data_IF_741561965761
#
_entry.id   IF_741561965761
#
_cell.length_a   1.000
_cell.length_b   1.000
_cell.length_c   1.000
_cell.angle_alpha   90.00
_cell.angle_beta   90.00
_cell.angle_gamma   90.00
#
_symmetry.space_group_name_H-M   'P 1'
#
loop_
_entity.id
_entity.type
_entity.pdbx_description
1 polymer ?
#
# COMPACT_ATOMS: atom_id res chain seq x y z
N UNK A 1 18.06 -28.80 21.68
CA UNK A 1 17.24 -28.80 20.80
C UNK A 1 17.27 -30.26 20.67
N UNK A 2 16.17 -30.75 20.46
CA UNK A 2 16.05 -32.34 19.50
C UNK A 2 15.27 -32.44 18.09
N UNK A 3 16.40 -32.46 17.14
CA UNK A 3 15.25 -32.91 16.08
C UNK A 3 14.51 -33.43 15.84
N UNK A 4 13.63 -33.46 15.00
CA UNK A 4 12.78 -34.84 14.45
C UNK A 4 12.43 -34.70 13.33
N UNK A 5 12.99 -35.18 12.35
CA UNK A 5 12.20 -35.42 10.70
C UNK A 5 11.18 -36.60 10.46
N UNK A 6 10.34 -35.83 9.77
CA UNK A 6 9.50 -36.70 9.87
C UNK A 6 8.95 -36.82 7.97
N UNK A 7 8.51 -38.12 7.53
CA UNK A 7 7.97 -37.75 6.31
C UNK A 7 6.41 -37.98 6.27
N UNK A 8 5.72 -38.18 5.02
CA UNK A 8 4.34 -37.88 4.87
C UNK A 8 3.88 -39.02 5.29
N UNK A 9 4.49 -40.30 5.00
CA UNK A 9 3.83 -42.13 5.52
C UNK A 9 4.21 -41.87 6.75
N UNK A 10 4.40 -41.05 7.84
CA UNK A 10 4.84 -40.88 9.54
C UNK A 10 3.70 -40.68 10.07
N UNK A 11 2.43 -40.04 9.87
CA UNK A 11 1.30 -39.56 10.43
C UNK A 11 1.04 -39.95 11.86
N UNK A 12 1.17 -41.09 12.26
CA UNK A 12 1.21 -41.41 13.68
C UNK A 12 2.35 -41.55 14.47
N UNK A 13 3.22 -41.05 14.30
CA UNK A 13 4.45 -40.88 14.67
C UNK A 13 4.41 -39.40 14.68
N UNK A 14 4.06 -38.79 14.00
CA UNK A 14 3.87 -37.32 13.97
C UNK A 14 2.81 -36.78 15.11
N UNK A 15 1.89 -37.28 15.08
CA UNK A 15 0.62 -37.08 15.83
C UNK A 15 1.17 -37.76 17.50
N UNK A 16 1.69 -38.87 17.52
CA UNK A 16 1.96 -38.49 18.93
C UNK A 16 3.36 -38.18 19.76
N UNK A 17 3.88 -37.53 18.67
CA UNK A 17 5.58 -36.72 19.04
C UNK A 17 5.75 -35.56 19.06
N UNK A 18 4.82 -34.62 18.63
CA UNK A 18 4.54 -33.01 18.24
C UNK A 18 3.62 -32.61 19.81
N UNK A 19 4.39 -31.98 20.11
CA UNK A 19 3.75 -30.97 20.86
C UNK A 19 3.67 -29.82 20.98
N UNK A 20 2.73 -29.06 21.97
CA UNK A 20 2.45 -27.44 21.45
C UNK A 20 3.44 -26.62 21.82
N UNK A 21 4.64 -26.78 22.25
CA UNK A 21 6.00 -26.22 22.62
C UNK A 21 6.67 -26.10 21.85
N UNK A 22 6.64 -26.94 20.57
CA UNK A 22 7.69 -27.38 19.56
C UNK A 22 7.54 -26.24 18.68
N UNK A 23 8.86 -26.14 17.75
CA UNK A 23 8.80 -25.49 17.08
C UNK A 23 8.51 -26.62 15.87
N UNK A 24 7.96 -25.62 14.93
CA UNK A 24 7.62 -26.69 13.20
C UNK A 24 8.02 -25.65 12.31
N UNK A 25 9.09 -26.54 11.53
CA UNK A 25 9.27 -26.09 10.35
C UNK A 25 8.49 -26.77 9.54
N UNK A 26 7.70 -26.46 8.57
CA UNK A 26 7.09 -26.29 7.42
C UNK A 26 7.73 -26.71 6.12
N UNK A 27 8.11 -27.80 5.90
CA UNK A 27 9.08 -28.04 4.25
C UNK A 27 8.53 -28.26 3.35
N UNK A 28 7.64 -29.20 3.37
CA UNK A 28 6.66 -29.97 3.19
C UNK A 28 6.41 -30.03 1.60
N UNK A 29 6.24 -28.90 1.13
CA UNK A 29 5.63 -28.55 -0.47
C UNK A 29 6.02 -27.43 -0.50
N UNK A 30 6.80 -26.84 -1.34
CA UNK A 30 7.79 -25.45 -1.78
C UNK A 30 6.80 -25.01 -3.31
N UNK A 31 7.93 -24.56 -3.93
CA UNK A 31 7.27 -23.95 -5.53
C UNK A 31 7.34 -25.33 -6.26
N UNK A 32 6.32 -25.10 -7.31
CA UNK A 32 6.31 -25.92 -8.56
C UNK A 32 4.94 -27.14 -8.56
N UNK A 33 4.29 -27.14 -7.07
CA UNK A 33 3.05 -27.83 -6.81
C UNK A 33 1.60 -27.25 -7.22
N UNK A 34 0.93 -27.61 -8.35
CA UNK A 34 -0.37 -26.30 -8.71
C UNK A 34 -1.65 -27.32 -8.57
N UNK A 35 -1.31 -28.24 -7.32
CA UNK A 35 -2.45 -29.39 -6.42
C UNK A 35 -3.07 -28.99 -5.44
N UNK A 36 -4.58 -28.91 -5.14
CA UNK A 36 -4.82 -29.30 -3.77
C UNK A 36 -4.21 -30.36 -3.03
N UNK A 37 -3.88 -30.35 -1.82
CA UNK A 37 -3.22 -31.35 -0.58
C UNK A 37 -4.42 -32.27 -0.91
N UNK A 38 -3.73 -33.65 -1.37
CA UNK A 38 -4.53 -34.38 -0.73
C UNK A 38 -4.96 -34.92 0.73
N UNK A 39 -5.45 -36.31 1.00
CA UNK A 39 -6.29 -36.56 2.25
C UNK A 39 -5.14 -36.79 3.10
N UNK A 40 -4.01 -37.10 2.71
CA UNK A 40 -3.10 -37.71 3.86
C UNK A 40 -2.92 -36.73 4.51
N UNK A 41 -1.90 -35.30 3.24
CA UNK A 41 -1.38 -33.87 4.12
C UNK A 41 -2.09 -33.29 4.44
N UNK A 42 -3.51 -33.97 3.72
CA UNK A 42 -4.94 -32.70 4.57
C UNK A 42 -5.32 -33.28 6.28
N UNK A 43 -4.98 -34.26 6.29
CA UNK A 43 -4.76 -34.67 7.49
C UNK A 43 -3.70 -34.17 8.38
N UNK A 44 -2.52 -34.20 7.80
CA UNK A 44 -1.03 -33.61 8.78
C UNK A 44 -0.74 -32.31 9.31
N UNK A 45 -1.74 -31.59 8.45
CA UNK A 45 -1.38 -30.05 8.25
C UNK A 45 -3.08 -29.51 8.94
N UNK A 46 -3.95 -30.15 8.77
CA UNK A 46 -4.89 -29.99 10.16
C UNK A 46 -4.57 -30.48 11.59
N UNK A 47 -3.50 -31.14 11.62
CA UNK A 47 -3.18 -31.55 13.32
C UNK A 47 -2.08 -31.08 13.58
N UNK A 48 -0.85 -30.26 12.74
CA UNK A 48 -0.17 -29.36 12.95
C UNK A 48 -0.91 -27.78 13.21
N UNK A 49 -1.77 -27.65 12.45
CA UNK A 49 -2.50 -26.56 12.90
C UNK A 49 -3.63 -26.27 14.14
N UNK A 50 -3.37 -27.33 14.53
CA UNK A 50 -4.03 -27.67 15.53
C UNK A 50 -3.46 -27.82 17.10
N UNK A 51 -1.79 -27.88 17.09
CA UNK A 51 -1.45 -27.43 18.16
C UNK A 51 -1.38 -26.81 18.59
N UNK A 52 -1.11 -24.94 18.15
CA UNK A 52 -1.06 -23.96 18.77
C UNK A 52 0.49 -23.47 18.59
N UNK A 53 1.18 -23.89 17.87
CA UNK A 53 2.79 -24.15 17.79
C UNK A 53 3.02 -23.24 16.96
N UNK A 54 4.91 -22.70 17.28
CA UNK A 54 5.51 -21.47 16.66
C UNK A 54 5.75 -22.52 14.92
N UNK A 55 4.73 -22.36 14.09
CA UNK A 55 5.08 -22.61 12.36
C UNK A 55 5.91 -21.83 11.82
N UNK A 56 6.92 -22.13 11.30
CA UNK A 56 8.22 -21.63 9.90
C UNK A 56 7.82 -22.58 8.91
N UNK A 57 6.92 -21.85 7.93
CA UNK A 57 7.17 -22.45 6.25
C UNK A 57 8.68 -21.41 5.99
N UNK A 58 8.97 -22.42 5.22
CA UNK A 58 10.25 -22.25 4.46
C UNK A 58 9.91 -22.24 2.78
N UNK A 59 10.31 -20.98 2.19
CA UNK A 59 9.47 -21.23 1.08
C UNK A 59 8.05 -20.42 0.23
N UNK A 60 7.51 -21.09 1.21
CA UNK A 60 5.98 -21.12 0.96
C UNK A 60 5.17 -21.83 1.41
N UNK A 61 4.42 -21.62 2.51
CA UNK A 61 3.15 -23.06 3.69
C UNK A 61 2.99 -23.40 2.38
N UNK A 62 2.57 -25.01 3.01
CA UNK A 62 2.37 -26.20 2.70
C UNK A 62 0.72 -25.61 2.46
N UNK A 63 0.18 -26.31 1.12
CA UNK A 63 -0.98 -25.70 0.27
C UNK A 63 -1.68 -24.30 -0.26
N UNK A 64 -0.30 -23.83 -0.14
CA UNK A 64 -0.82 -22.36 -0.93
C UNK A 64 0.06 -21.98 -2.25
N UNK A 65 -0.46 -22.07 -3.34
CA UNK A 65 0.22 -21.92 -4.39
C UNK A 65 1.38 -20.60 -5.10
N UNK A 66 2.35 -20.90 -5.51
CA UNK A 66 3.25 -19.40 -5.45
C UNK A 66 3.27 -19.10 -6.75
N UNK A 67 2.06 -18.92 -7.86
CA UNK A 67 2.55 -18.23 -8.91
C UNK A 67 0.84 -17.20 -8.65
N UNK A 68 -0.19 -18.05 -7.88
CA UNK A 68 -1.30 -17.45 -7.97
C UNK A 68 -2.01 -17.11 -6.57
N UNK A 69 -1.63 -17.44 -5.67
CA UNK A 69 -1.64 -17.17 -3.84
C UNK A 69 -3.16 -17.88 -3.54
N UNK A 70 -3.74 -18.61 -4.24
CA UNK A 70 -4.88 -19.29 -4.23
C UNK A 70 -4.49 -20.77 -3.08
N UNK A 71 -4.90 -20.72 -1.76
CA UNK A 71 -4.97 -21.23 -0.57
C UNK A 71 -5.62 -22.55 -0.27
N UNK A 72 -5.59 -23.81 -0.33
CA UNK A 72 -6.65 -24.75 0.42
C UNK A 72 -6.73 -24.93 1.79
N UNK A 73 -7.82 -25.10 1.73
CA UNK A 73 -8.35 -24.66 3.38
C UNK A 73 -7.95 -25.78 4.44
N UNK A 74 -7.42 -26.63 4.08
CA UNK A 74 -5.81 -27.72 4.84
C UNK A 74 -4.68 -26.74 4.59
N UNK A 75 -4.16 -25.28 4.63
CA UNK A 75 -3.08 -25.37 4.38
C UNK A 75 -2.23 -25.18 5.75
N UNK A 76 -1.17 -24.96 5.85
CA UNK A 76 -0.22 -24.48 6.81
C UNK A 76 -0.81 -23.35 7.49
N UNK A 77 -1.13 -23.03 8.50
CA UNK A 77 -1.20 -21.47 9.13
C UNK A 77 0.10 -21.02 9.75
N UNK A 78 1.02 -20.40 8.46
CA UNK A 78 2.26 -20.64 9.04
C UNK A 78 2.11 -18.51 10.12
N UNK A 79 3.20 -19.00 11.35
CA UNK A 79 3.26 -17.69 11.98
C UNK A 79 4.26 -17.00 11.60
N UNK A 80 5.24 -17.82 10.32
CA UNK A 80 6.69 -16.78 9.78
C UNK A 80 6.69 -17.54 8.36
N UNK A 81 6.74 -17.09 7.33
CA UNK A 81 6.91 -17.44 5.76
C UNK A 81 8.55 -16.44 6.00
N UNK A 82 9.57 -17.56 5.69
CA UNK A 82 10.69 -17.49 5.30
C UNK A 82 11.40 -18.35 3.73
N UNK A 83 10.84 -16.69 2.98
CA UNK A 83 10.38 -17.13 1.56
C UNK A 83 12.48 -17.67 0.86
N UNK A 84 13.06 -18.33 0.30
CA UNK A 84 14.04 -18.70 -0.29
C UNK A 84 14.18 -17.62 -2.07
N UNK A 85 15.50 -16.74 -1.73
CA UNK A 85 15.35 -16.21 -2.26
C UNK A 85 14.57 -14.71 -2.53
N UNK A 86 14.03 -14.90 -3.74
CA UNK A 86 13.15 -13.64 -4.09
C UNK A 86 11.79 -14.16 -3.27
N UNK A 87 10.88 -12.84 -3.29
CA UNK A 87 9.35 -13.04 -3.64
C UNK A 87 8.61 -13.80 -4.06
N UNK A 88 7.66 -14.58 -3.49
CA UNK A 88 6.65 -15.29 -4.55
C UNK A 88 5.45 -14.15 -4.95
N UNK A 89 5.01 -14.86 -5.61
CA UNK A 89 3.67 -13.54 -6.78
C UNK A 89 2.97 -14.56 -6.11
N UNK A 90 2.62 -15.65 -5.57
CA UNK A 90 1.29 -16.27 -4.84
C UNK A 90 1.24 -15.26 -3.59
N UNK A 91 2.06 -15.36 -2.74
CA UNK A 91 2.19 -14.36 -1.22
C UNK A 91 1.70 -13.20 -1.35
N UNK A 92 2.45 -12.16 -2.74
CA UNK A 92 1.54 -11.18 -2.47
C UNK A 92 0.43 -11.04 -2.95
N UNK A 93 -0.52 -11.61 -4.03
CA UNK A 93 -1.77 -11.97 -4.45
C UNK A 93 -2.47 -12.89 -3.17
N UNK A 94 -1.90 -13.36 -2.48
CA UNK A 94 -2.74 -14.00 -1.45
C UNK A 94 -3.89 -12.69 -0.83
N UNK A 95 -5.05 -13.57 -0.65
CA UNK A 95 -6.37 -12.99 -0.04
C UNK A 95 -6.16 -13.13 1.78
N UNK A 96 -5.85 -13.91 2.01
CA UNK A 96 -5.53 -14.27 3.44
C UNK A 96 -4.12 -14.52 4.31
N UNK A 97 -4.12 -13.19 4.68
CA UNK A 97 -2.43 -13.29 5.84
C UNK A 97 -2.28 -14.25 6.91
N UNK A 98 -3.29 -15.24 7.47
CA UNK A 98 -3.87 -15.79 8.68
C UNK A 98 -3.25 -17.41 8.18
N UNK A 99 -2.67 -17.42 6.61
CA UNK A 99 -2.26 -18.98 6.46
C UNK A 99 -0.50 -18.35 6.33
N UNK A 100 -0.55 -17.61 5.96
CA UNK A 100 1.05 -16.71 6.07
C UNK A 100 2.04 -16.59 7.12
N UNK A 101 1.45 -15.72 7.91
CA UNK A 101 2.46 -15.04 9.32
C UNK A 101 3.02 -14.18 8.61
N UNK A 102 4.04 -13.98 9.37
CA UNK A 102 4.97 -12.72 8.78
C UNK A 102 5.71 -13.19 7.49
N UNK A 103 5.94 -12.25 6.89
CA UNK A 103 7.07 -12.49 5.62
C UNK A 103 8.31 -11.66 5.45
N UNK A 104 9.38 -12.76 5.43
CA UNK A 104 10.70 -12.45 4.86
C UNK A 104 11.44 -13.06 3.82
N UNK A 105 12.29 -13.01 3.11
CA UNK A 105 13.39 -13.71 2.45
C UNK A 105 14.59 -13.96 3.00
N UNK A 106 15.26 -15.05 2.76
CA UNK A 106 16.34 -15.71 2.89
C UNK A 106 17.38 -15.64 1.48
N UNK A 107 18.36 -15.16 1.80
CA UNK A 107 19.56 -15.42 0.92
C UNK A 107 20.44 -16.63 0.98
N UNK A 108 20.09 -17.43 -0.44
CA UNK A 108 20.47 -18.65 -0.97
C UNK A 108 21.89 -18.65 -1.43
N UNK A 109 22.29 -17.27 -1.60
CA UNK A 109 23.25 -17.60 -2.60
C UNK A 109 23.07 -17.13 -3.77
N UNK A 110 22.34 -17.01 -4.78
CA UNK A 110 21.45 -16.54 -5.96
C UNK A 110 21.98 -15.26 -6.25
N UNK A 111 22.80 -15.33 -7.31
CA UNK A 111 23.36 -14.13 -8.36
C UNK A 111 22.54 -12.99 -8.04
N UNK A 112 22.56 -11.50 -7.60
CA UNK A 112 21.89 -10.80 -8.25
C UNK A 112 22.10 -10.09 -9.38
N UNK A 113 22.53 -10.72 -10.49
CA UNK A 113 22.26 -10.46 -12.17
C UNK A 113 21.50 -10.41 -12.12
N UNK A 114 20.46 -11.04 -11.50
CA UNK A 114 18.95 -11.43 -12.15
C UNK A 114 18.13 -10.05 -11.36
N UNK A 115 17.90 -9.11 -11.97
CA UNK A 115 17.19 -7.59 -11.04
C UNK A 115 15.96 -8.08 -11.68
N UNK A 116 14.88 -8.35 -10.80
CA UNK A 116 13.80 -9.12 -10.85
C UNK A 116 12.96 -7.23 -11.21
N UNK A 117 11.66 -7.16 -11.35
CA UNK A 117 10.67 -6.12 -11.85
C UNK A 117 10.27 -6.00 -9.93
N UNK A 118 10.03 -6.97 -9.23
CA UNK A 118 9.59 -7.04 -8.53
C UNK A 118 9.95 -7.42 -6.98
N UNK A 119 9.97 -6.91 -6.44
CA UNK A 119 10.99 -6.16 -4.94
C UNK A 119 10.38 -6.66 -3.60
N UNK A 120 10.71 -6.91 -2.39
CA UNK A 120 10.36 -6.72 -1.17
C UNK A 120 10.76 -5.33 -0.59
N UNK A 121 9.82 -4.65 -0.08
CA UNK A 121 10.31 -3.76 0.86
C UNK A 121 10.99 -4.27 2.17
N UNK A 122 12.37 -4.22 2.55
CA UNK A 122 12.99 -4.61 3.54
C UNK A 122 13.40 -3.32 4.91
N UNK A 123 13.43 -3.42 6.21
CA UNK A 123 13.95 -2.46 6.59
C UNK A 123 15.28 -1.81 6.16
N UNK A 124 16.58 -2.87 5.41
CA UNK A 124 17.60 -2.28 4.84
C UNK A 124 17.33 -0.94 3.81
N UNK A 125 15.87 -1.56 3.36
CA UNK A 125 15.63 -0.44 1.86
C UNK A 125 15.08 0.88 2.88
N UNK A 126 14.28 0.75 3.60
CA UNK A 126 13.72 1.82 4.35
C UNK A 126 14.92 2.89 4.93
N UNK A 127 15.92 1.99 5.21
CA UNK A 127 17.46 2.95 6.03
C UNK A 127 18.17 3.56 5.09
N UNK A 128 18.26 3.22 3.98
CA UNK A 128 19.06 3.95 2.32
C UNK A 128 17.67 5.20 1.93
N UNK A 129 16.58 4.86 2.52
CA UNK A 129 15.63 6.46 1.94
C UNK A 129 16.23 7.08 2.86
N UNK A 130 17.37 7.84 2.60
CA UNK A 130 17.80 9.35 3.45
C UNK A 130 16.67 10.30 3.46
N UNK A 131 16.22 10.15 4.47
CA UNK A 131 15.86 11.52 5.59
C UNK A 131 16.55 12.53 5.97
N UNK A 132 17.08 13.45 4.92
CA UNK A 132 18.28 14.10 4.94
C UNK A 132 17.69 15.16 6.48
N UNK A 133 18.35 14.47 7.65
CA UNK A 133 18.50 14.80 8.96
C UNK A 133 20.27 15.67 9.31
N UNK A 134 20.39 16.48 8.06
CA UNK A 134 21.84 16.90 8.45
C UNK A 134 21.53 18.04 9.19
N UNK A 135 22.61 18.46 9.81
CA UNK A 135 22.70 19.24 11.29
C UNK A 135 22.65 20.85 10.91
N UNK A 136 22.94 21.16 9.46
CA UNK A 136 22.23 22.39 8.69
C UNK A 136 20.86 22.78 8.36
N UNK A 137 19.97 21.67 8.44
CA UNK A 137 19.05 21.44 8.28
C UNK A 137 17.93 22.83 8.93
N UNK A 138 16.98 23.47 7.18
CA UNK A 138 16.27 24.32 8.16
C UNK A 138 14.64 24.33 7.03
N UNK A 139 13.80 24.28 7.77
CA UNK A 139 12.35 24.33 7.50
C UNK A 139 11.90 24.61 5.58
N UNK A 140 13.06 24.85 4.86
CA UNK A 140 13.21 24.83 3.53
C UNK A 140 13.71 23.87 2.51
N UNK A 141 14.76 23.33 3.71
CA UNK A 141 15.75 22.08 2.95
C UNK A 141 14.52 20.67 3.36
N UNK A 142 13.60 20.82 3.83
CA UNK A 142 12.28 19.88 4.49
C UNK A 142 11.57 19.57 3.32
N UNK A 143 11.21 20.68 2.05
CA UNK A 143 10.29 20.63 1.36
C UNK A 143 9.24 21.30 1.84
N UNK A 144 8.10 22.01 0.73
CA UNK A 144 6.85 22.87 0.85
C UNK A 144 5.67 21.87 0.42
N UNK A 145 4.70 21.13 1.36
CA UNK A 145 3.41 20.71 0.71
C UNK A 145 2.38 21.58 1.12
N UNK A 146 1.41 21.69 -0.19
CA UNK A 146 0.28 22.41 -0.38
C UNK A 146 -0.79 20.83 0.05
N UNK A 147 -1.79 21.32 0.36
CA UNK A 147 -2.92 20.07 0.96
C UNK A 147 -3.90 21.03 0.68
N UNK A 148 -4.89 20.23 -0.67
CA UNK A 148 -6.34 20.36 -0.86
C UNK A 148 -7.01 19.09 -0.57
N UNK A 149 -7.58 19.21 0.98
CA UNK A 149 -8.30 18.37 1.31
C UNK A 149 -9.42 19.04 2.37
N UNK A 150 -10.60 17.91 2.33
CA UNK A 150 -11.70 18.47 3.52
C UNK A 150 -12.70 19.52 2.93
N UNK A 151 -14.19 19.15 3.76
CA UNK A 151 -15.17 19.54 3.09
C UNK A 151 -16.18 19.71 4.17
N UNK A 152 -17.01 20.39 4.14
CA UNK A 152 -17.79 20.42 5.05
C UNK A 152 -18.43 19.05 6.04
N UNK A 153 -18.43 18.12 5.24
CA UNK A 153 -18.92 17.13 6.30
C UNK A 153 -17.08 15.72 6.27
N UNK A 154 -16.50 16.47 5.82
CA UNK A 154 -15.20 15.63 6.09
C UNK A 154 -14.26 16.51 6.13
N UNK A 155 -13.82 17.36 7.41
CA UNK A 155 -13.53 18.21 7.70
C UNK A 155 -11.61 17.42 8.46
N UNK A 156 -12.17 16.58 9.06
CA UNK A 156 -10.82 15.46 9.95
C UNK A 156 -10.49 15.03 9.26
N UNK A 157 -10.63 14.83 7.56
CA UNK A 157 -9.44 13.88 6.52
C UNK A 157 -8.16 15.37 6.37
N UNK A 158 -8.59 16.85 6.41
CA UNK A 158 -7.47 17.41 5.87
C UNK A 158 -6.68 17.49 7.47
N UNK A 159 -8.02 17.95 8.76
CA UNK A 159 -6.39 17.51 10.01
C UNK A 159 -5.50 16.03 10.17
N UNK A 160 -6.25 15.12 9.28
CA UNK A 160 -5.66 13.95 9.59
C UNK A 160 -4.50 14.08 8.51
N UNK A 161 -4.43 14.70 6.98
CA UNK A 161 -3.49 14.93 6.18
C UNK A 161 -2.19 15.37 6.85
N UNK A 162 -2.66 17.03 7.21
CA UNK A 162 -1.62 17.96 8.08
C UNK A 162 -1.08 17.25 9.38
N UNK A 163 -1.54 16.67 10.41
CA UNK A 163 -0.64 15.37 11.19
C UNK A 163 -0.20 14.83 10.80
N UNK A 164 -0.09 14.28 9.62
CA UNK A 164 0.61 12.83 8.74
C UNK A 164 1.49 13.48 8.19
N UNK A 165 1.51 14.66 7.46
CA UNK A 165 2.31 15.56 6.82
C UNK A 165 3.54 16.43 8.21
N UNK A 166 3.04 16.59 8.76
CA UNK A 166 4.15 17.10 10.26
C UNK A 166 5.03 16.24 10.31
N UNK A 167 4.27 14.32 11.10
CA UNK A 167 4.80 13.44 11.46
C UNK A 167 6.08 13.21 10.07
N UNK A 168 6.08 13.48 9.19
CA UNK A 168 6.61 12.78 7.72
C UNK A 168 7.77 13.82 7.59
N UNK A 169 8.23 14.83 8.54
CA UNK A 169 9.01 15.38 8.28
C UNK A 169 9.01 16.65 7.50
N UNK A 170 7.92 17.15 6.96
CA UNK A 170 7.60 17.99 5.78
C UNK A 170 8.19 19.40 6.10
N UNK A 171 8.71 20.48 5.83
CA UNK A 171 9.14 21.63 6.48
C UNK A 171 8.23 22.50 6.54
N UNK A 172 7.58 22.89 5.54
CA UNK A 172 6.42 24.25 5.78
C UNK A 172 4.88 23.37 5.07
N UNK A 173 3.82 23.26 5.69
CA UNK A 173 2.93 22.58 5.17
C UNK A 173 1.57 23.80 4.85
N UNK A 174 0.80 23.70 4.06
CA UNK A 174 0.19 24.88 4.04
C UNK A 174 -1.04 24.22 2.89
N UNK A 175 -2.27 25.23 3.12
CA UNK A 175 -3.67 23.91 2.88
C UNK A 175 -4.46 25.86 1.90
N UNK A 176 -5.17 24.83 1.29
CA UNK A 176 -5.95 25.54 -0.11
C UNK A 176 -7.46 25.33 0.44
N UNK A 177 -8.49 26.06 0.64
CA UNK A 177 -9.55 25.26 1.55
C UNK A 177 -10.88 26.81 0.96
N UNK A 178 -11.41 26.11 1.01
CA UNK A 178 -13.08 26.78 0.99
C UNK A 178 -13.25 27.96 2.37
N UNK A 179 -13.42 29.38 2.67
CA UNK A 179 -13.95 29.68 3.24
C UNK A 179 -14.68 29.76 4.27
N UNK A 180 -15.86 28.73 4.39
CA UNK A 180 -16.49 28.21 5.00
C UNK A 180 -15.99 27.46 6.16
N UNK A 181 -14.69 26.57 5.68
CA UNK A 181 -13.85 25.37 6.20
C UNK A 181 -12.93 26.07 7.20
N UNK A 182 -12.51 27.87 6.97
CA UNK A 182 -11.36 28.44 7.55
C UNK A 182 -11.34 28.19 9.24
N UNK A 183 -12.58 28.77 9.63
CA UNK A 183 -12.72 29.01 11.05
C UNK A 183 -12.98 27.47 11.93
N UNK A 184 -13.13 26.54 11.48
CA UNK A 184 -13.69 24.98 12.05
C UNK A 184 -11.55 24.45 11.99
N UNK A 185 -11.03 24.71 10.85
CA UNK A 185 -9.64 24.29 11.06
C UNK A 185 -8.43 25.28 11.95
N UNK A 186 -8.84 26.84 11.80
CA UNK A 186 -7.80 27.34 12.27
C UNK A 186 -7.55 27.44 13.60
N UNK A 187 -8.88 26.82 14.40
CA UNK A 187 -8.25 26.80 15.67
C UNK A 187 -7.96 25.27 16.27
N UNK A 188 -7.80 24.48 15.23
CA UNK A 188 -6.85 23.08 15.95
C UNK A 188 -5.84 22.58 15.27
N UNK A 189 -5.25 23.35 14.15
CA UNK A 189 -3.44 23.10 13.91
C UNK A 189 -2.81 24.44 13.51
N UNK A 190 -1.72 25.11 14.24
CA UNK A 190 -1.66 26.27 14.38
C UNK A 190 -0.40 26.30 13.71
N UNK A 191 0.47 24.85 13.65
CA UNK A 191 1.66 24.46 12.65
C UNK A 191 1.46 24.53 11.23
N UNK A 192 0.64 25.10 10.86
CA UNK A 192 0.41 25.35 9.13
C UNK A 192 -0.30 26.55 8.32
N UNK A 193 -0.04 27.01 7.58
CA UNK A 193 -0.32 27.88 6.46
C UNK A 193 -1.79 27.74 5.96
N UNK A 194 -2.96 28.45 6.06
CA UNK A 194 -4.36 28.42 5.53
C UNK A 194 -4.16 29.53 4.74
N UNK A 195 -4.83 28.88 3.13
CA UNK A 195 -4.96 29.89 2.37
C UNK A 195 -6.65 29.65 2.07
N UNK A 196 -7.58 30.45 2.76
CA UNK A 196 -9.06 30.59 2.41
C UNK A 196 -9.06 31.38 0.92
N UNK A 197 -10.22 30.39 0.31
CA UNK A 197 -10.65 30.86 -1.50
C UNK A 197 -11.95 30.61 -1.55
N UNK A 198 -12.26 31.09 -2.25
CA UNK A 198 -13.65 31.39 -2.37
C UNK A 198 -13.83 30.37 -3.88
N UNK A 199 -14.21 29.92 -3.67
CA UNK A 199 -14.46 28.53 -4.65
C UNK A 199 -15.09 28.46 -5.92
N UNK A 200 -15.97 29.69 -5.75
CA UNK A 200 -17.01 30.33 -6.84
C UNK A 200 -16.43 30.84 -8.20
N UNK A 201 -15.15 31.95 -7.38
CA UNK A 201 -14.65 33.30 -8.07
C UNK A 201 -13.49 32.55 -8.88
N UNK A 202 -13.47 32.88 -10.16
CA UNK A 202 -12.21 32.58 -11.05
C UNK A 202 -11.04 33.24 -10.54
N UNK A 203 -10.83 34.58 -10.00
CA UNK A 203 -9.73 35.08 -9.36
C UNK A 203 -8.83 33.92 -8.48
N UNK A 204 -9.84 33.75 -7.60
CA UNK A 204 -9.17 32.26 -6.69
C UNK A 204 -8.67 31.34 -7.23
N UNK A 205 -9.12 30.50 -8.20
CA UNK A 205 -8.66 29.50 -8.97
C UNK A 205 -6.97 30.19 -9.42
N UNK A 206 -6.96 31.29 -10.09
CA UNK A 206 -5.87 31.93 -10.63
C UNK A 206 -4.73 31.80 -10.05
N UNK A 207 -5.06 32.40 -8.27
CA UNK A 207 -4.32 32.74 -6.53
C UNK A 207 -4.01 31.63 -6.36
N UNK A 208 -4.60 30.29 -6.43
CA UNK A 208 -4.58 29.26 -5.97
C UNK A 208 -3.62 28.42 -6.82
N UNK A 209 -3.53 28.57 -8.32
CA UNK A 209 -2.68 28.05 -8.95
C UNK A 209 -1.39 28.81 -8.80
N UNK A 210 -1.57 29.54 -8.33
CA UNK A 210 -0.02 30.65 -8.10
C UNK A 210 0.53 29.93 -7.54
N UNK A 211 -0.02 29.94 -5.58
CA UNK A 211 0.59 29.41 -4.89
C UNK A 211 0.73 27.84 -4.67
N UNK A 212 -0.39 27.11 -5.65
CA UNK A 212 0.13 25.49 -5.89
C UNK A 212 1.75 25.47 -6.32
N UNK A 213 1.65 26.24 -7.38
CA UNK A 213 3.23 25.92 -8.22
C UNK A 213 4.28 26.53 -7.33
N UNK A 214 4.32 27.19 -6.31
CA UNK A 214 5.17 27.77 -5.87
C UNK A 214 5.83 26.86 -4.42
N UNK A 215 5.22 25.45 -4.53
CA UNK A 215 5.55 24.62 -3.75
C UNK A 215 6.24 23.09 -4.01
N UNK A 216 6.61 22.45 -3.21
CA UNK A 216 7.64 21.63 -3.92
C UNK A 216 6.61 20.15 -4.12
N UNK A 217 5.48 19.90 -3.63
CA UNK A 217 4.61 18.83 -3.79
C UNK A 217 3.15 19.01 -3.41
N UNK A 218 2.00 18.20 -4.22
CA UNK A 218 0.61 18.65 -3.55
C UNK A 218 -0.12 17.65 -3.34
N UNK A 219 -1.22 17.85 -2.54
CA UNK A 219 -2.30 16.75 -2.02
C UNK A 219 -3.12 16.61 -2.16
N UNK A 220 -3.99 15.92 -3.29
CA UNK A 220 -5.23 16.23 -3.78
C UNK A 220 -6.33 15.50 -3.29
N UNK A 221 -7.29 15.48 -2.75
CA UNK A 221 -8.36 14.52 -2.72
C UNK A 221 -9.28 14.36 -1.12
N UNK A 222 -8.34 14.02 -0.55
CA UNK A 222 -8.65 13.56 1.08
C UNK A 222 -10.37 14.34 1.50
N UNK A 223 -11.50 13.68 1.33
CA UNK A 223 -12.27 14.09 1.84
C UNK A 223 -13.34 15.29 1.32
N UNK A 224 -12.60 15.85 -0.13
CA UNK A 224 -13.34 16.81 -1.19
C UNK A 224 -14.77 16.53 -1.18
N UNK A 225 -15.32 15.49 -0.95
CA UNK A 225 -16.93 15.27 -0.84
C UNK A 225 -17.22 14.77 -2.40
N UNK A 226 -18.94 15.25 -2.42
CA UNK A 226 -19.55 15.39 -3.94
C UNK A 226 -19.85 17.04 -4.85
N UNK A 227 -19.77 17.87 -3.48
CA UNK A 227 -20.64 19.53 -4.05
C UNK A 227 -19.92 19.55 -5.34
N UNK A 228 -20.65 19.78 -6.48
CA UNK A 228 -20.51 20.18 -7.90
C UNK A 228 -19.28 21.49 -7.71
N UNK A 229 -19.57 22.53 -6.74
CA UNK A 229 -19.07 23.73 -6.77
C UNK A 229 -17.77 23.25 -6.53
N UNK A 230 -17.22 22.45 -5.75
CA UNK A 230 -16.11 22.13 -5.11
C UNK A 230 -14.98 21.10 -5.88
N UNK A 231 -16.01 19.91 -6.88
CA UNK A 231 -15.23 19.38 -8.32
C UNK A 231 -14.90 20.15 -9.03
N UNK A 232 -15.80 21.31 -9.69
CA UNK A 232 -15.34 22.13 -10.47
C UNK A 232 -14.23 22.74 -10.45
N UNK A 233 -14.40 23.58 -9.23
CA UNK A 233 -12.85 24.29 -8.55
C UNK A 233 -11.64 23.55 -8.98
N UNK A 234 -11.68 22.15 -8.28
CA UNK A 234 -10.20 21.49 -8.76
C UNK A 234 -10.08 21.10 -10.27
N UNK A 235 -11.37 20.86 -10.85
CA UNK A 235 -11.02 20.55 -12.16
C UNK A 235 -10.15 22.15 -12.52
N UNK A 236 -10.78 22.96 -11.79
CA UNK A 236 -10.12 24.06 -12.75
C UNK A 236 -8.84 24.40 -12.70
N UNK A 237 -8.08 24.45 -11.26
CA UNK A 237 -7.21 24.37 -10.83
C UNK A 237 -6.20 23.35 -11.34
N UNK A 238 -6.56 21.95 -12.04
CA UNK A 238 -5.77 20.78 -12.72
C UNK A 238 -5.73 21.74 -14.54
N UNK A 239 -7.18 21.82 -14.96
CA UNK A 239 -7.03 22.50 -16.15
C UNK A 239 -5.63 23.50 -16.32
N UNK A 240 -5.88 24.90 -15.18
CA UNK A 240 -4.41 25.69 -15.33
C UNK A 240 -3.71 25.37 -15.35
N UNK A 241 -3.16 23.86 -14.99
CA UNK A 241 -1.85 23.34 -15.12
C UNK A 241 -1.00 23.36 -13.73
N UNK A 242 -1.46 22.43 -13.21
CA UNK A 242 -0.36 22.47 -12.07
C UNK A 242 0.97 21.63 -12.37
N UNK A 243 2.54 22.18 -12.29
CA UNK A 243 3.23 22.13 -12.63
C UNK A 243 4.66 20.84 -11.94
N UNK A 244 3.98 20.36 -10.78
CA UNK A 244 4.64 20.06 -9.23
C UNK A 244 4.45 18.81 -9.07
N UNK A 245 4.74 17.62 -8.11
CA UNK A 245 4.54 16.17 -7.96
C UNK A 245 2.96 16.35 -7.47
N UNK A 246 2.29 15.47 -8.17
CA UNK A 246 0.83 15.81 -7.65
C UNK A 246 0.47 14.39 -6.72
N UNK A 247 0.12 14.02 -5.87
CA UNK A 247 -0.50 13.06 -4.90
C UNK A 247 -1.97 12.68 -5.01
N UNK A 248 -2.82 11.84 -5.67
CA UNK A 248 -4.00 12.05 -5.21
C UNK A 248 -4.56 10.58 -4.96
N UNK A 249 -5.32 10.91 -3.56
CA UNK A 249 -6.25 9.90 -2.63
C UNK A 249 -7.71 10.22 -3.20
N UNK A 250 -8.82 8.95 -2.36
CA UNK A 250 -9.81 8.90 -2.03
C UNK A 250 -10.59 9.85 -3.51
N UNK A 251 -11.68 10.90 -2.80
CA UNK A 251 -12.23 11.73 -4.34
C UNK A 251 -11.14 12.19 -5.05
N UNK A 252 -9.86 12.50 -5.26
CA UNK A 252 -9.03 13.64 -5.96
C UNK A 252 -8.56 12.18 -6.90
N UNK A 253 -8.81 11.01 -6.63
CA UNK A 253 -8.41 9.77 -7.89
C UNK A 253 -9.82 9.78 -9.03
N UNK A 254 -10.56 10.76 -8.79
CA UNK A 254 -11.97 10.10 -9.71
C UNK A 254 -11.36 11.31 -10.34
N UNK A 255 -10.74 12.08 -10.25
CA UNK A 255 -10.58 13.23 -11.25
C UNK A 255 -9.39 12.91 -12.72
N UNK A 256 -8.75 11.91 -12.54
CA UNK A 256 -8.52 11.51 -13.46
C UNK A 256 -9.37 10.39 -14.37
N UNK A 257 -10.85 9.62 -13.86
CA UNK A 257 -11.77 9.54 -14.87
C UNK A 257 -12.53 10.48 -15.63
N UNK A 258 -12.84 11.56 -15.04
CA UNK A 258 -12.92 12.91 -15.83
C UNK A 258 -12.13 14.16 -16.34
N UNK A 259 -11.11 14.10 -16.51
CA UNK A 259 -10.23 14.67 -16.81
C UNK A 259 -9.61 14.31 -17.80
N UNK A 260 -8.73 14.41 -18.86
CA UNK A 260 -7.94 14.01 -20.00
C UNK A 260 -6.20 14.51 -19.28
N UNK A 261 -5.83 13.06 -19.50
CA UNK A 261 -4.31 13.16 -18.69
C UNK A 261 -3.49 14.15 -19.00
N UNK A 262 -3.74 14.82 -20.28
CA UNK A 262 -2.95 16.18 -20.39
C UNK A 262 -2.83 17.56 -19.35
N UNK A 263 -3.93 17.04 -18.20
CA UNK A 263 -3.86 18.05 -17.14
C UNK A 263 -3.67 17.89 -16.07
N UNK A 264 -2.74 17.01 -16.27
CA UNK A 264 -2.08 16.11 -14.95
C UNK A 264 -0.39 16.77 -14.92
N UNK A 265 0.05 17.01 -14.41
CA UNK A 265 1.74 16.96 -14.08
C UNK A 265 2.49 16.00 -14.66
N UNK A 266 3.65 15.61 -14.88
CA UNK A 266 4.26 14.49 -14.86
C UNK A 266 4.54 13.54 -14.07
N UNK A 267 4.44 13.93 -13.04
CA UNK A 267 4.65 12.80 -11.90
C UNK A 267 3.27 13.21 -10.52
N UNK A 268 2.45 11.80 -11.01
CA UNK A 268 1.70 11.60 -10.13
C UNK A 268 2.05 10.50 -9.15
N UNK A 269 1.23 10.43 -8.20
CA UNK A 269 1.44 9.38 -6.85
C UNK A 269 -0.20 8.98 -7.28
N UNK A 270 -0.61 7.86 -7.24
CA UNK A 270 -2.20 7.36 -6.99
C UNK A 270 -2.58 6.80 -5.60
N UNK A 271 -3.15 6.57 -4.82
CA UNK A 271 -3.05 6.24 -3.78
C UNK A 271 -4.52 5.29 -3.42
N UNK A 272 -5.25 4.14 -4.40
CA UNK A 272 -6.05 3.26 -4.30
C UNK A 272 -6.05 2.68 -3.59
N UNK A 273 -7.89 2.36 -3.05
CA UNK A 273 -7.88 0.58 -2.04
C UNK A 273 -8.73 0.11 -3.54
N UNK A 274 -8.77 -1.21 -3.11
CA UNK A 274 -9.40 -2.13 -4.20
C UNK A 274 -10.54 -1.64 -4.61
N UNK A 275 -11.66 -1.03 -4.01
CA UNK A 275 -12.82 -0.05 -4.64
C UNK A 275 -12.56 1.08 -5.54
N UNK A 276 -11.64 2.32 -5.01
CA UNK A 276 -10.87 2.88 -5.96
C UNK A 276 -10.42 2.69 -6.98
N UNK A 277 -9.48 1.72 -6.86
CA UNK A 277 -8.90 1.11 -8.16
C UNK A 277 -10.00 0.86 -8.98
N UNK A 278 -11.04 -0.13 -8.48
CA UNK A 278 -11.80 -0.89 -9.35
C UNK A 278 -12.97 -0.07 -10.39
N UNK A 279 -12.81 1.24 -9.43
CA UNK A 279 -13.77 2.35 -10.35
C UNK A 279 -12.72 3.33 -11.28
N UNK A 280 -11.56 3.47 -11.11
CA UNK A 280 -10.45 3.93 -12.03
C UNK A 280 -10.10 3.02 -13.20
N UNK A 281 -10.39 1.83 -12.77
CA UNK A 281 -9.76 0.63 -13.72
C UNK A 281 -10.95 0.59 -14.79
N UNK A 282 -11.86 0.23 -14.24
CA UNK A 282 -13.28 -0.52 -14.68
C UNK A 282 -13.22 -1.85 -14.56
N UNK A 283 -12.28 -2.58 -13.83
CA UNK A 283 -12.05 -3.78 -12.92
C UNK A 283 -12.64 -4.11 -12.08
N UNK A 284 -13.39 -5.00 -12.01
CA UNK A 284 -14.29 -5.76 -10.82
C UNK A 284 -13.31 -6.16 -9.56
N UNK A 285 -14.18 -5.60 -8.36
CA UNK A 285 -13.37 -5.79 -7.09
C UNK A 285 -12.61 -7.26 -7.01
N UNK A 286 -13.36 -8.25 -7.33
CA UNK A 286 -12.71 -9.64 -7.31
C UNK A 286 -11.66 -9.90 -8.38
N UNK A 287 -11.45 -9.47 -9.40
CA UNK A 287 -10.57 -9.60 -10.37
C UNK A 287 -9.18 -9.08 -9.98
N UNK A 288 -9.31 -7.65 -9.67
CA UNK A 288 -7.90 -7.25 -8.81
C UNK A 288 -7.69 -8.07 -7.62
N UNK A 289 -8.66 -8.48 -6.80
CA UNK A 289 -8.17 -9.41 -5.95
C UNK A 289 -7.41 -10.28 -5.94
N UNK A 290 -7.57 -11.22 -7.44
CA UNK A 290 -7.05 -12.27 -7.97
C UNK A 290 -5.47 -12.04 -8.54
N UNK A 291 -5.41 -10.36 -8.49
CA UNK A 291 -4.02 -10.61 -9.43
C UNK A 291 -3.94 -8.87 -8.89
N UNK A 292 -3.76 -8.49 -7.49
CA UNK A 292 -3.56 -7.11 -7.45
C UNK A 292 -2.19 -6.55 -7.96
N UNK A 293 -1.46 -7.62 -8.05
CA UNK A 293 -0.07 -6.94 -8.57
C UNK A 293 -0.12 -6.67 -10.05
N UNK A 294 -0.51 -7.43 -10.96
CA UNK A 294 -0.86 -7.09 -12.54
C UNK A 294 -1.75 -6.15 -12.47
N UNK A 295 -2.87 -5.97 -11.65
CA UNK A 295 -3.99 -4.38 -12.07
C UNK A 295 -3.34 -3.52 -11.56
N UNK A 296 -1.92 -3.21 -10.48
CA UNK A 296 -1.20 -2.26 -10.15
C UNK A 296 -0.51 -1.86 -10.85
N UNK A 297 0.73 -2.45 -11.78
CA UNK A 297 1.69 -2.99 -12.79
C UNK A 297 0.57 -1.96 -13.86
N UNK A 298 -0.20 -2.52 -14.70
CA UNK A 298 -0.87 -2.27 -15.74
C UNK A 298 -1.80 -0.80 -15.43
N UNK A 299 -2.14 0.01 -14.63
CA UNK A 299 -2.47 1.07 -14.64
C UNK A 299 -1.45 1.89 -14.61
N UNK A 300 -0.48 1.89 -13.63
CA UNK A 300 0.57 2.21 -13.71
C UNK A 300 1.31 2.88 -14.96
N UNK A 301 1.38 2.14 -15.68
CA UNK A 301 2.07 1.86 -16.96
C UNK A 301 1.15 2.54 -18.03
N UNK A 302 -0.09 2.12 -17.41
CA UNK A 302 -1.10 2.82 -19.15
C UNK A 302 -1.47 4.28 -18.59
N UNK A 303 -1.61 4.56 -17.05
CA UNK A 303 -1.70 5.89 -16.90
C UNK A 303 -0.68 7.41 -16.85
N UNK A 304 0.32 6.40 -17.14
CA UNK A 304 2.59 6.92 -16.53
C UNK A 304 1.42 7.51 -15.47
N UNK A 305 1.41 6.62 -13.83
CA UNK A 305 1.49 7.37 -12.88
C UNK A 305 2.17 6.13 -11.42
N UNK A 306 2.70 6.75 -10.82
CA UNK A 306 2.91 5.93 -9.69
C UNK A 306 1.54 5.25 -8.61
N UNK A 307 1.27 4.08 -8.59
CA UNK A 307 0.38 3.14 -7.72
C UNK A 307 0.50 2.79 -6.42
N UNK A 308 0.14 3.54 -5.76
CA UNK A 308 0.40 2.86 -4.36
C UNK A 308 -1.14 1.82 -4.05
N UNK A 309 -0.86 0.55 -4.54
CA UNK A 309 -2.24 -0.10 -4.10
C UNK A 309 -2.47 -0.68 -2.62
N UNK A 310 -3.34 0.35 -2.04
CA UNK A 310 -3.72 -0.06 -0.79
C UNK A 310 -4.51 -1.71 -0.04
N UNK A 311 -3.73 -1.69 0.87
CA UNK A 311 -4.18 -3.29 1.23
C UNK A 311 -3.78 -3.93 2.04
N UNK A 312 -3.56 -5.20 2.39
CA UNK A 312 -2.72 -6.00 2.94
C UNK A 312 -1.33 -6.41 1.92
N UNK A 313 0.14 -6.18 2.49
CA UNK A 313 0.51 -6.05 1.58
C UNK A 313 0.49 -5.17 0.54
N UNK A 314 0.65 -3.75 0.76
CA UNK A 314 0.39 -3.04 -0.34
C UNK A 314 1.50 -2.70 -1.23
N UNK A 315 1.23 -2.69 -2.37
CA UNK A 315 2.32 -2.86 -3.62
C UNK A 315 2.49 -1.16 -4.16
N UNK A 316 3.45 -1.16 -4.49
CA UNK A 316 3.71 -0.07 -5.03
C UNK A 316 4.28 -0.14 -6.74
N UNK A 317 3.58 0.20 -7.81
CA UNK A 317 4.13 0.19 -8.63
C UNK A 317 4.62 1.56 -9.31
N UNK A 318 5.41 0.97 -10.36
CA UNK A 318 5.97 2.57 -11.33
C UNK A 318 5.59 2.64 -12.59
N UNK A 319 5.77 3.51 -13.12
CA UNK A 319 5.65 3.91 -14.55
C UNK A 319 6.09 2.76 -15.32
N UNK A 320 7.59 2.69 -14.98
CA UNK A 320 8.14 1.54 -15.91
C UNK A 320 7.79 0.49 -15.81
N UNK A 321 7.10 0.06 -14.98
CA UNK A 321 6.60 -1.64 -14.71
C UNK A 321 7.56 -2.38 -13.93
N UNK A 322 7.55 -1.69 -13.06
CA UNK A 322 8.32 -1.97 -11.72
C UNK A 322 7.39 -1.85 -10.51
N UNK A 323 7.51 -2.98 -10.05
CA UNK A 323 6.62 -2.98 -8.35
C UNK A 323 8.06 -3.12 -6.75
N UNK A 324 7.26 -3.11 -5.64
CA UNK A 324 7.69 -2.87 -4.96
C UNK A 324 6.81 -3.26 -3.76
N UNK A 325 6.65 -4.46 -2.76
CA UNK A 325 5.80 -4.77 -2.04
C UNK A 325 6.04 -4.53 -0.65
N UNK A 326 5.26 -4.20 0.30
CA UNK A 326 5.65 -3.99 1.68
C UNK A 326 4.95 -5.03 2.54
N UNK A 327 5.64 -5.69 3.25
CA UNK A 327 5.59 -7.06 4.24
C UNK A 327 4.92 -7.03 5.09
N UNK A 328 4.78 -5.60 5.65
CA UNK A 328 4.09 -5.01 6.80
C UNK A 328 2.74 -5.01 6.71
N UNK A 329 2.17 -6.20 7.53
CA UNK A 329 0.67 -6.33 7.46
C UNK A 329 -0.33 -5.66 9.49
N UNK A 330 -1.37 -4.51 9.00
CA UNK A 330 -1.66 -4.61 10.68
C UNK A 330 -3.26 -4.60 10.27
N UNK A 331 -3.95 -5.39 11.10
CA UNK A 331 -5.10 -5.08 10.79
C UNK A 331 -5.55 -4.02 11.29
N UNK A 332 -4.85 -3.01 12.66
CA UNK A 332 -5.48 -1.58 13.31
C UNK A 332 -5.49 -0.78 12.33
N UNK A 333 -5.04 -1.07 11.20
CA UNK A 333 -5.08 0.48 9.72
C UNK A 333 -6.88 -0.13 8.87
N UNK A 334 -7.10 -1.33 9.38
CA UNK A 334 -8.60 -1.49 8.64
C UNK A 334 -9.64 -0.17 9.21
N UNK A 335 -9.24 1.04 8.94
CA UNK A 335 -10.41 2.07 10.02
C UNK A 335 -10.18 3.17 9.11
N UNK A 336 -11.60 4.23 8.73
CA UNK A 336 -11.73 5.28 7.86
C UNK A 336 -10.71 6.41 8.80
N UNK A 337 -10.20 6.82 7.82
CA UNK A 337 -8.77 7.91 8.22
C UNK A 337 -7.39 7.35 8.42
N UNK A 338 -7.44 6.16 8.09
CA UNK A 338 -6.02 5.51 8.34
C UNK A 338 -5.08 6.09 7.06
N UNK A 339 -5.91 6.60 5.84
CA UNK A 339 -5.58 5.96 4.49
C UNK A 339 -4.74 7.06 3.87
#
# INVERSE_FOLDING_TARGET
>A
IELYEFNIDMINKIKLNIQKENLIIDGILGIGIKRKLDDKLSEITRHINSLNSYICSVDIPTGINSDDGTIDKNSIKATETLMLGYPKKGIVNSSNFNFIGRISTLDIGIENNISGRINLLNPEYIKKIEFSQKENNHKYMNGKLIILAGSRNYIGANLLCNYSALRSGVGLIANILSKDLYPFLAGKINDVIYFDQDFQNEQSIQQSLEIINSYDAVLLGPGLGTEEKQLNYYRKILIGGIKIPLILDADGIKLLNILNRKYFPDKIIITPHIGEMSLLSGISKENIIKDRLKCAIEISEKLDVYTVLKGPCTIVATPSGNANFSPWVNSGLAKAGSG
#
